data_IF_777331538857
#
_entry.id   IF_777331538857
#
_cell.length_a   1.000
_cell.length_b   1.000
_cell.length_c   1.000
_cell.angle_alpha   90.00
_cell.angle_beta   90.00
_cell.angle_gamma   90.00
#
_symmetry.space_group_name_H-M   'P 1'
#
loop_
_entity.id
_entity.type
_entity.pdbx_description
1 polymer ?
#
# COMPACT_ATOMS: atom_id res chain seq x y z
N UNK A 1 -2.48 -18.47 -9.32
CA UNK A 1 -2.58 -17.42 -9.72
C UNK A 1 -2.53 -16.99 -8.55
N UNK A 2 -1.97 -15.80 -7.75
CA UNK A 2 -1.81 -14.99 -6.59
C UNK A 2 -2.69 -14.21 -7.13
N UNK A 3 -4.55 -14.08 -5.84
CA UNK A 3 -5.10 -13.58 -5.97
C UNK A 3 -4.94 -12.16 -5.12
N UNK A 4 -5.34 -11.10 -5.98
CA UNK A 4 -5.38 -9.93 -5.17
C UNK A 4 -7.15 -9.67 -4.55
N UNK A 5 -6.51 -9.26 -2.83
CA UNK A 5 -7.35 -9.43 -2.14
C UNK A 5 -7.95 -7.88 -1.66
N UNK A 6 -9.00 -7.29 -1.94
CA UNK A 6 -9.14 -5.79 -1.98
C UNK A 6 -9.01 -5.55 -0.11
N UNK A 7 -8.49 -4.46 0.18
CA UNK A 7 -8.20 -4.09 1.54
C UNK A 7 -9.59 -4.02 2.36
N UNK A 8 -9.83 -4.84 3.46
CA UNK A 8 -11.15 -4.58 4.20
C UNK A 8 -10.46 -4.61 5.48
N UNK A 9 -11.34 -5.02 6.22
CA UNK A 9 -11.62 -5.03 7.95
C UNK A 9 -10.50 -6.15 8.66
N UNK A 10 -10.76 -7.30 7.68
CA UNK A 10 -9.92 -8.24 8.22
C UNK A 10 -8.40 -7.87 8.27
N UNK A 11 -7.70 -6.67 7.72
CA UNK A 11 -6.81 -6.50 7.19
C UNK A 11 -5.87 -4.90 8.16
N UNK A 12 -7.15 -4.95 8.93
CA UNK A 12 -6.51 -3.33 9.72
C UNK A 12 -5.89 -4.11 11.00
N UNK A 13 -4.31 -3.44 10.65
CA UNK A 13 -3.56 -3.69 11.49
C UNK A 13 -3.11 -3.09 13.50
N UNK A 14 -4.03 -1.91 12.67
CA UNK A 14 -4.10 -0.98 14.01
C UNK A 14 -2.47 -0.30 14.07
N UNK A 15 -1.70 -0.17 12.57
CA UNK A 15 -0.54 0.12 12.45
C UNK A 15 -0.46 1.50 11.54
N UNK A 16 0.66 1.98 11.75
CA UNK A 16 1.18 3.09 10.88
C UNK A 16 0.36 2.59 9.08
N UNK A 17 0.20 1.84 8.84
CA UNK A 17 0.08 1.46 7.20
C UNK A 17 -1.33 1.69 7.50
N UNK A 18 -2.59 1.15 7.93
CA UNK A 18 -3.83 1.99 8.30
C UNK A 18 -4.18 3.47 8.18
N UNK A 19 -3.27 4.00 8.71
CA UNK A 19 -2.88 5.69 8.68
C UNK A 19 -2.90 5.89 7.42
N UNK A 20 -1.79 5.06 6.23
CA UNK A 20 -1.99 5.73 5.08
C UNK A 20 -3.03 5.27 4.21
N UNK A 21 -3.62 4.29 4.43
CA UNK A 21 -4.84 4.16 3.52
C UNK A 21 -5.39 5.00 3.76
N UNK A 22 -6.30 4.87 5.14
CA UNK A 22 -7.24 5.92 5.64
C UNK A 22 -6.91 7.41 4.95
N UNK A 23 -6.09 7.85 5.43
CA UNK A 23 -5.39 9.27 4.61
C UNK A 23 -5.63 8.81 3.17
N UNK A 24 -4.96 8.32 2.09
CA UNK A 24 -5.22 8.30 1.12
C UNK A 24 -6.76 8.51 0.14
N UNK A 25 -7.84 7.49 0.65
CA UNK A 25 -8.75 7.07 1.11
C UNK A 25 -9.70 8.71 0.88
N UNK A 26 -9.11 9.51 1.83
CA UNK A 26 -9.48 10.85 2.46
C UNK A 26 -9.17 11.76 0.93
N UNK A 27 -8.01 11.51 0.29
CA UNK A 27 -7.50 12.27 -0.94
C UNK A 27 -8.28 11.83 -2.33
N UNK A 28 -8.22 10.58 -2.38
CA UNK A 28 -9.10 10.12 -3.83
C UNK A 28 -10.29 8.93 -3.33
N UNK A 29 -10.88 9.32 -3.43
CA UNK A 29 -12.54 8.12 -3.97
C UNK A 29 -12.84 7.55 -4.64
N UNK A 30 -11.75 7.21 -5.22
CA UNK A 30 -11.51 6.01 -6.13
C UNK A 30 -10.52 5.01 -6.41
N UNK A 31 -9.68 5.18 -5.26
CA UNK A 31 -8.65 4.48 -4.80
C UNK A 31 -9.12 3.27 -4.66
N UNK A 32 -8.38 2.05 -5.09
CA UNK A 32 -8.25 0.93 -4.87
C UNK A 32 -6.94 -0.17 -4.15
N UNK A 33 -7.28 -0.72 -3.13
CA UNK A 33 -5.97 -0.86 -2.51
C UNK A 33 -6.47 -2.64 -2.29
N UNK A 34 -5.28 -3.38 -2.57
CA UNK A 34 -4.75 -4.31 -2.47
C UNK A 34 -4.14 -5.21 -1.99
N UNK A 35 -4.11 -6.63 -1.24
CA UNK A 35 -2.96 -7.28 -0.63
C UNK A 35 -2.69 -8.68 -2.12
N UNK A 36 -1.05 -8.55 -1.56
CA UNK A 36 -0.75 -9.87 -2.26
C UNK A 36 -1.57 -10.69 -1.63
N UNK A 37 -1.96 -12.07 -2.55
CA UNK A 37 -2.45 -13.30 -1.23
C UNK A 37 -0.99 -14.23 -1.63
N UNK A 38 -0.78 -14.64 -0.62
CA UNK A 38 0.28 -15.99 -0.99
C UNK A 38 -0.10 -17.01 -0.48
N UNK A 39 0.12 -18.34 -0.94
CA UNK A 39 -0.31 -19.63 -0.57
C UNK A 39 0.28 -20.10 0.36
N UNK A 40 1.81 -19.82 0.93
CA UNK A 40 2.89 -20.18 1.63
C UNK A 40 3.19 -19.55 2.62
N UNK A 41 2.98 -20.35 4.30
CA UNK A 41 3.13 -19.04 5.65
C UNK A 41 4.40 -18.32 5.29
N UNK A 42 5.32 -18.39 4.93
CA UNK A 42 6.61 -17.92 4.65
C UNK A 42 6.83 -17.06 3.27
N UNK A 43 5.85 -16.79 2.64
CA UNK A 43 6.00 -16.25 1.92
C UNK A 43 5.08 -14.51 2.36
N UNK A 44 5.70 -13.34 1.74
CA UNK A 44 5.27 -12.19 2.95
C UNK A 44 4.54 -11.73 2.35
N UNK A 45 2.83 -11.73 3.41
CA UNK A 45 1.72 -11.05 2.67
C UNK A 45 1.45 -9.33 2.97
N UNK A 46 2.91 -8.97 3.01
CA UNK A 46 2.64 -7.39 3.88
C UNK A 46 3.02 -6.62 2.46
N UNK A 47 2.63 -7.35 1.30
CA UNK A 47 2.70 -6.35 -0.25
C UNK A 47 1.30 -5.98 -0.38
N UNK A 48 1.18 -4.27 -0.81
CA UNK A 48 -0.39 -3.70 -1.20
C UNK A 48 0.28 -3.13 -2.33
N UNK A 49 -1.18 -3.63 -3.37
CA UNK A 49 -0.84 -2.39 -4.38
C UNK A 49 -2.02 -1.11 -4.15
N UNK A 50 -1.67 -0.10 -5.04
CA UNK A 50 -2.41 0.69 -4.79
C UNK A 50 -2.49 1.61 -5.91
N UNK A 51 -3.96 1.71 -6.70
CA UNK A 51 -4.06 2.61 -7.68
C UNK A 51 -5.37 3.36 -8.04
N UNK A 52 -5.90 4.07 -8.69
CA UNK A 52 -6.93 5.00 -9.45
C UNK A 52 -7.81 4.07 -10.35
N UNK A 53 -8.77 4.69 -10.77
CA UNK A 53 -8.98 4.36 -11.96
C UNK A 53 -8.62 4.63 -13.22
N UNK A 54 -8.34 4.11 -14.33
CA UNK A 54 -7.06 4.12 -15.34
C UNK A 54 -5.66 4.48 -15.31
N UNK A 55 -5.51 5.00 -14.07
CA UNK A 55 -4.15 4.98 -12.96
C UNK A 55 -3.17 4.20 -13.57
N UNK A 56 -1.69 4.62 -12.71
CA UNK A 56 -0.70 3.59 -12.74
C UNK A 56 -1.04 3.02 -11.25
N UNK A 57 -0.63 1.63 -11.27
CA UNK A 57 0.16 0.97 -9.91
C UNK A 57 0.96 1.40 -9.44
N UNK A 58 0.89 1.03 -7.69
CA UNK A 58 2.07 1.95 -6.96
C UNK A 58 2.37 0.14 -6.07
N UNK A 59 2.97 -0.06 -5.86
CA UNK A 59 3.45 -1.27 -4.56
C UNK A 59 3.87 -0.18 -3.08
N UNK A 60 3.40 -1.16 -2.14
CA UNK A 60 3.54 -0.56 -0.63
C UNK A 60 3.69 -2.19 -0.11
N UNK A 61 5.34 -2.49 0.38
CA UNK A 61 5.56 -3.41 1.18
C UNK A 61 5.92 -3.12 2.88
N UNK A 62 5.31 -3.54 3.27
CA UNK A 62 5.82 -3.28 5.04
C UNK A 62 6.46 -4.31 5.91
N UNK A 63 6.94 -3.85 7.19
CA UNK A 63 6.99 -4.61 7.65
C UNK A 63 5.50 -5.47 8.23
N UNK A 64 5.92 -6.55 9.45
CA UNK A 64 4.90 -7.30 9.96
C UNK A 64 3.59 -6.59 10.71
N UNK A 65 2.42 -6.99 10.41
CA UNK A 65 2.06 -5.95 10.82
C UNK A 65 1.39 -4.71 10.57
N UNK A 66 2.52 -4.27 9.56
CA UNK A 66 1.88 -2.77 8.88
C UNK A 66 2.81 -1.82 9.40
N UNK A 67 3.54 -2.43 9.83
CA UNK A 67 4.89 -1.88 10.46
C UNK A 67 5.93 -0.81 9.46
N UNK A 68 6.59 0.52 9.77
CA UNK A 68 7.66 1.08 9.50
C UNK A 68 9.04 0.19 9.34
N UNK A 69 9.83 0.64 8.40
CA UNK A 69 9.51 1.37 7.20
C UNK A 69 8.95 0.35 5.93
N UNK A 70 8.20 1.43 5.62
CA UNK A 70 7.57 1.22 4.13
C UNK A 70 8.96 1.11 2.98
N UNK A 71 8.56 -0.02 1.81
CA UNK A 71 9.36 0.25 0.90
C UNK A 71 8.44 0.28 -0.20
N UNK A 72 8.24 1.29 -0.76
CA UNK A 72 7.43 2.41 -1.28
C UNK A 72 8.01 1.80 -3.53
N UNK A 73 7.28 1.39 -4.17
CA UNK A 73 7.49 1.23 -5.87
C UNK A 73 6.51 2.06 -6.53
N UNK A 74 7.00 1.92 -7.73
CA UNK A 74 6.55 2.41 -8.88
C UNK A 74 7.21 2.02 -9.99
N UNK A 75 6.56 2.20 -11.59
CA UNK A 75 7.46 1.76 -12.51
C UNK A 75 8.85 2.12 -12.68
N UNK A 76 8.92 3.32 -12.27
CA UNK A 76 10.23 4.42 -12.65
C UNK A 76 11.17 4.47 -10.88
N UNK A 77 10.57 4.60 -10.01
CA UNK A 77 10.71 4.62 -8.41
C UNK A 77 10.74 4.33 -7.71
N UNK A 78 11.75 3.84 -6.96
CA UNK A 78 11.53 3.21 -5.96
C UNK A 78 12.41 3.41 -4.11
N UNK A 79 11.45 4.18 -3.23
CA UNK A 79 11.62 4.69 -2.11
C UNK A 79 11.39 3.80 -0.75
N UNK A 80 12.47 3.66 0.60
CA UNK A 80 12.25 3.38 1.22
C UNK A 80 11.97 4.88 2.52
N UNK A 81 10.83 4.63 3.57
CA UNK A 81 10.23 6.08 4.12
C UNK A 81 10.08 5.17 5.41
N UNK A 82 10.86 6.13 6.27
CA UNK A 82 10.49 5.52 7.89
C UNK A 82 9.04 6.60 8.64
N UNK A 83 8.80 7.04 7.91
CA UNK A 83 7.70 7.98 8.40
C UNK A 83 6.58 7.58 7.32
N UNK A 84 5.10 7.65 8.24
CA UNK A 84 3.90 6.96 6.79
C UNK A 84 3.43 8.50 6.47
N UNK A 85 3.56 9.90 7.18
CA UNK A 85 3.62 11.02 6.70
C UNK A 85 3.98 11.50 5.05
N UNK A 86 5.22 11.13 5.03
CA UNK A 86 6.04 10.71 4.02
C UNK A 86 5.82 9.81 3.04
N UNK A 87 5.52 8.69 3.36
CA UNK A 87 4.80 7.64 2.53
C UNK A 87 3.45 8.30 1.93
N UNK A 88 2.15 8.90 2.59
CA UNK A 88 1.44 9.24 2.20
C UNK A 88 1.61 11.07 0.95
N UNK A 89 2.79 11.55 1.14
CA UNK A 89 2.97 12.34 0.10
C UNK A 89 3.47 11.53 -0.98
N UNK A 90 4.19 10.65 -0.74
CA UNK A 90 5.04 9.68 -2.23
C UNK A 90 3.99 8.96 -2.88
N UNK A 91 2.85 9.01 -2.45
CA UNK A 91 1.81 8.14 -2.95
C UNK A 91 1.14 8.74 -3.58
N UNK A 92 0.76 10.27 -2.60
CA UNK A 92 0.02 10.96 -3.31
C UNK A 92 0.38 11.79 -4.55
N UNK A 93 1.84 11.95 -4.61
CA UNK A 93 2.89 12.56 -5.86
C UNK A 93 2.46 11.53 -6.57
N UNK A 94 2.50 10.59 -6.53
CA UNK A 94 2.41 9.25 -7.73
C UNK A 94 1.58 8.99 -8.27
N UNK A 95 0.38 8.70 -7.48
CA UNK A 95 -1.12 8.85 -7.85
C UNK A 95 -1.52 9.65 -8.82
N UNK A 96 -1.08 10.78 -8.29
CA UNK A 96 -1.54 12.15 -9.38
C UNK A 96 -1.16 12.09 -10.83
N UNK A 97 -0.08 11.81 -11.35
CA UNK A 97 0.43 11.75 -12.25
C UNK A 97 2.02 12.37 -12.61
#
# INVERSE_FOLDING_TARGET
MPANISWGPSDVTGGPLDEVFDALRGIFTDLRVERLSVTWPADDDNVWFISREGGAEMQLDSHENGQLPFLLESDISRVEVDDAGLAVETLTAWLRG
#
